data_IF_791142994958
#
_entry.id   IF_791142994958
#
_cell.length_a   1.000
_cell.length_b   1.000
_cell.length_c   1.000
_cell.angle_alpha   90.00
_cell.angle_beta   90.00
_cell.angle_gamma   90.00
#
_symmetry.space_group_name_H-M   'P 1'
#
loop_
_entity.id
_entity.type
_entity.pdbx_description
1 polymer ?
#
# COMPACT_ATOMS: atom_id res chain seq x y z
N UNK A 1 24.43 -11.57 -9.65
CA UNK A 1 25.85 -10.54 -9.18
C UNK A 1 25.45 -9.90 -8.09
N UNK A 2 26.27 -10.53 -6.81
CA UNK A 2 26.13 -10.05 -5.75
C UNK A 2 26.80 -8.33 -6.12
N UNK A 3 26.36 -7.64 -5.48
CA UNK A 3 26.72 -6.01 -5.76
C UNK A 3 27.35 -5.92 -4.00
N UNK A 4 28.97 -6.27 -3.94
CA UNK A 4 28.98 -6.28 -2.45
C UNK A 4 28.55 -5.15 -1.69
N UNK A 5 28.75 -3.94 -2.20
CA UNK A 5 28.73 -2.90 -1.65
C UNK A 5 26.79 -2.27 -1.05
N UNK A 6 26.27 -3.24 -2.20
CA UNK A 6 24.47 -3.22 -1.16
C UNK A 6 24.27 -4.38 -0.34
N UNK A 7 25.04 -5.25 -0.22
CA UNK A 7 24.71 -6.10 0.92
C UNK A 7 25.84 -4.92 2.18
N UNK A 8 27.06 -4.42 1.98
CA UNK A 8 27.55 -3.85 3.13
C UNK A 8 26.56 -2.91 3.81
N UNK A 9 26.06 -1.86 2.89
CA UNK A 9 24.90 -0.94 3.09
C UNK A 9 23.64 -1.55 3.71
N UNK A 10 22.87 -2.86 3.35
CA UNK A 10 22.01 -3.75 3.84
C UNK A 10 22.38 -4.11 5.50
N UNK A 11 24.01 -4.26 5.43
CA UNK A 11 24.21 -4.84 6.80
C UNK A 11 24.48 -3.46 7.97
N UNK A 12 24.36 -2.63 7.06
CA UNK A 12 24.45 -1.18 8.14
C UNK A 12 23.52 -1.00 9.09
N UNK A 13 22.66 -1.03 7.99
CA UNK A 13 21.37 -0.66 8.00
C UNK A 13 20.68 -1.36 9.06
N UNK A 14 20.90 -2.61 9.28
CA UNK A 14 20.23 -3.44 10.37
C UNK A 14 21.17 -3.35 11.13
N UNK A 15 21.91 -3.15 11.26
CA UNK A 15 23.18 -3.11 12.60
C UNK A 15 22.39 -1.66 13.16
N UNK A 16 22.21 0.04 12.38
CA UNK A 16 21.43 0.94 13.16
C UNK A 16 20.49 1.07 13.25
N UNK A 17 19.98 0.07 12.68
CA UNK A 17 17.65 0.01 12.74
C UNK A 17 18.20 -0.95 14.37
N UNK A 18 19.00 -2.17 14.83
CA UNK A 18 19.49 -3.13 15.88
C UNK A 18 19.50 -2.18 16.85
N UNK A 19 20.47 -1.31 17.22
CA UNK A 19 20.99 -0.08 18.46
C UNK A 19 20.67 0.49 18.30
N UNK A 20 19.07 1.24 17.32
CA UNK A 20 17.90 1.81 17.68
C UNK A 20 16.99 1.32 18.54
N UNK A 21 16.57 0.17 18.10
CA UNK A 21 14.99 -0.36 18.21
C UNK A 21 15.26 -1.24 19.37
N UNK A 22 16.48 -2.14 19.05
CA UNK A 22 17.58 -3.03 20.30
C UNK A 22 16.68 -4.63 19.49
N UNK A 23 16.54 -4.95 18.50
CA UNK A 23 16.03 -5.99 17.63
C UNK A 23 15.89 -5.71 16.26
N UNK A 24 16.51 -6.46 15.78
CA UNK A 24 15.52 -6.24 14.06
C UNK A 24 14.37 -7.05 13.94
N UNK A 25 13.95 -7.09 12.36
CA UNK A 25 12.51 -7.86 11.85
C UNK A 25 13.36 -9.24 10.97
N UNK A 26 13.02 -9.74 11.37
CA UNK A 26 13.42 -11.28 10.61
C UNK A 26 12.39 -12.06 9.59
N UNK A 27 11.10 -11.79 9.72
CA UNK A 27 9.94 -12.47 9.28
C UNK A 27 10.01 -11.61 7.43
N UNK A 28 11.04 -11.52 7.03
CA UNK A 28 11.05 -10.46 6.09
C UNK A 28 11.69 -10.80 4.27
N UNK A 29 11.37 -10.51 3.07
CA UNK A 29 12.30 -10.78 1.65
C UNK A 29 12.19 -9.42 0.84
N UNK A 30 13.30 -9.55 0.54
CA UNK A 30 13.80 -8.19 -0.22
C UNK A 30 14.11 -8.52 -1.88
N UNK A 31 13.73 -7.94 -2.63
CA UNK A 31 13.26 -8.05 -4.07
C UNK A 31 14.00 -7.12 -4.27
N UNK A 32 15.44 -6.93 -5.06
CA UNK A 32 16.13 -5.65 -5.80
C UNK A 32 16.14 -5.78 -7.12
N UNK A 33 14.38 -4.74 -7.76
CA UNK A 33 14.80 -4.47 -9.29
C UNK A 33 15.77 -3.91 -9.84
N UNK A 34 16.64 -4.49 -10.92
CA UNK A 34 17.73 -3.51 -11.72
C UNK A 34 17.05 -2.78 -13.05
N UNK A 35 15.50 -3.10 -13.14
CA UNK A 35 14.54 -2.69 -13.69
C UNK A 35 13.58 -1.39 -13.29
N UNK A 36 13.72 -0.07 -13.16
CA UNK A 36 12.92 0.41 -12.16
C UNK A 36 11.46 0.45 -12.81
N UNK A 37 11.06 0.20 -13.85
CA UNK A 37 9.61 0.04 -14.72
C UNK A 37 9.28 -1.33 -13.66
N UNK A 38 9.67 -2.36 -14.02
CA UNK A 38 9.41 -3.06 -13.08
C UNK A 38 8.55 -2.96 -12.12
N UNK A 39 9.70 -2.55 -11.52
CA UNK A 39 8.63 -2.38 -9.92
C UNK A 39 8.07 -1.31 -9.65
N UNK A 40 8.06 -0.31 -10.39
CA UNK A 40 6.86 0.50 -10.90
C UNK A 40 5.71 0.02 -11.50
N UNK A 41 6.10 -1.02 -11.91
CA UNK A 41 4.29 -1.73 -12.83
C UNK A 41 4.13 -2.60 -11.70
N UNK A 42 5.08 -3.30 -10.71
CA UNK A 42 4.40 -3.76 -9.60
C UNK A 42 4.15 -3.36 -8.50
N UNK A 43 4.33 -1.99 -8.04
CA UNK A 43 3.82 -0.75 -7.33
C UNK A 43 2.49 -0.80 -7.45
N UNK A 44 1.96 -0.28 -8.53
CA UNK A 44 0.62 0.30 -9.17
C UNK A 44 -0.54 -1.54 -9.23
N UNK A 45 0.10 -2.87 -9.32
CA UNK A 45 -0.31 -3.66 -9.20
C UNK A 45 -1.10 -3.80 -7.71
N UNK A 46 -0.31 -3.66 -6.96
CA UNK A 46 -0.31 -3.86 -5.32
C UNK A 46 -1.13 -2.33 -5.25
N UNK A 47 -1.31 -1.44 -5.52
CA UNK A 47 -2.22 0.02 -5.38
C UNK A 47 -3.83 -1.04 -5.79
N UNK A 48 -3.65 -1.14 -6.93
CA UNK A 48 -4.89 -1.47 -7.78
C UNK A 48 -5.50 -2.53 -7.26
N UNK A 49 -4.97 -4.06 -6.99
CA UNK A 49 -5.22 -5.00 -6.68
C UNK A 49 -5.56 -5.00 -5.22
N UNK A 50 -4.55 -4.71 -4.43
CA UNK A 50 -3.74 -4.86 -2.86
C UNK A 50 -3.44 -6.23 -2.83
N UNK A 51 -2.85 -6.75 -3.46
CA UNK A 51 -1.74 -7.42 -3.55
C UNK A 51 -0.61 -7.90 -4.69
N UNK A 52 0.29 -7.82 -4.36
CA UNK A 52 1.69 -8.09 -5.57
C UNK A 52 1.11 -9.67 -6.62
N UNK A 53 0.18 -10.36 -6.41
CA UNK A 53 0.08 -11.30 -7.00
C UNK A 53 -1.74 -11.08 -7.39
N UNK A 54 -2.16 -10.33 -7.04
CA UNK A 54 -4.00 -9.58 -6.95
C UNK A 54 -4.09 -9.67 -9.46
N UNK A 55 -4.85 -10.87 -9.26
CA UNK A 55 -5.48 -10.55 -11.06
C UNK A 55 -5.69 -9.63 -11.51
N UNK A 56 -5.61 -9.37 -12.44
CA UNK A 56 -5.93 -7.83 -12.73
C UNK A 56 -7.00 -7.87 -14.24
N UNK A 57 -7.61 -6.59 -14.79
CA UNK A 57 -8.51 -6.82 -16.19
C UNK A 57 -7.06 -6.25 -16.58
N UNK A 58 -7.45 -6.92 -18.24
CA UNK A 58 -7.25 -6.45 -19.72
C UNK A 58 -6.75 -4.75 -19.78
N UNK A 59 -8.14 -4.10 -19.54
CA UNK A 59 -8.04 -2.65 -19.56
C UNK A 59 -6.96 -1.92 -18.57
N UNK A 60 -7.23 -2.87 -17.13
CA UNK A 60 -6.36 -2.18 -15.92
C UNK A 60 -4.89 -2.60 -16.65
N UNK A 61 -4.40 -3.76 -17.25
CA UNK A 61 -3.23 -3.96 -17.52
C UNK A 61 -3.11 -2.86 -18.86
N UNK A 62 -4.10 -1.85 -19.93
CA UNK A 62 -3.66 -1.58 -20.96
C UNK A 62 -2.83 -0.14 -20.28
N UNK A 63 -3.97 0.11 -19.31
CA UNK A 63 -3.63 1.41 -18.60
C UNK A 63 -2.59 1.61 -17.94
N UNK A 64 -2.01 0.39 -17.05
CA UNK A 64 -0.57 0.64 -16.75
C UNK A 64 0.51 0.80 -17.27
N UNK A 65 0.09 -0.12 -18.96
CA UNK A 65 1.22 0.09 -19.83
C UNK A 65 1.41 1.29 -20.41
N UNK A 66 -0.27 1.88 -20.66
CA UNK A 66 0.22 3.68 -21.01
C UNK A 66 0.49 4.60 -19.70
N UNK A 67 0.40 4.42 -18.27
CA UNK A 67 0.94 4.96 -17.32
C UNK A 67 2.19 4.98 -17.66
N UNK A 68 2.86 3.78 -17.56
CA UNK A 68 4.93 3.91 -17.44
C UNK A 68 5.01 4.73 -18.98
N UNK A 69 4.35 4.80 -19.55
CA UNK A 69 4.98 5.83 -21.06
C UNK A 69 4.86 7.37 -20.42
N UNK A 70 3.99 7.58 -19.46
CA UNK A 70 3.45 9.13 -19.11
C UNK A 70 4.49 9.54 -17.68
N UNK A 71 6.03 10.25 -17.71
CA UNK A 71 6.75 10.37 -16.57
C UNK A 71 6.33 10.80 -15.44
N UNK A 72 4.92 10.39 -15.05
CA UNK A 72 4.12 11.56 -13.69
C UNK A 72 4.22 10.69 -12.30
N UNK A 73 4.46 9.21 -12.52
CA UNK A 73 4.78 8.53 -10.95
C UNK A 73 5.95 9.21 -10.35
N UNK A 74 5.84 9.29 -8.99
CA UNK A 74 6.64 9.06 -7.99
C UNK A 74 8.02 7.76 -8.32
N UNK A 75 9.34 8.04 -8.98
CA UNK A 75 10.07 6.93 -8.96
C UNK A 75 10.05 6.82 -7.38
N UNK A 76 9.12 5.70 -6.89
CA UNK A 76 9.22 4.76 -5.54
C UNK A 76 10.37 4.08 -6.01
N UNK A 77 11.34 4.37 -5.22
CA UNK A 77 12.29 3.68 -5.02
C UNK A 77 11.94 2.44 -3.93
N UNK A 78 11.14 2.21 -3.34
CA UNK A 78 10.37 1.44 -2.29
C UNK A 78 9.38 1.50 -2.17
N UNK A 79 8.89 0.09 -2.27
CA UNK A 79 7.60 -0.67 -2.06
C UNK A 79 7.54 -1.54 -0.86
N UNK A 80 6.26 -1.52 -0.20
CA UNK A 80 6.21 -2.78 1.13
C UNK A 80 5.08 -3.09 0.65
N UNK A 81 4.81 -4.11 0.82
CA UNK A 81 3.69 -5.25 1.28
C UNK A 81 3.66 -5.70 2.40
N UNK A 82 3.16 -5.14 3.82
CA UNK A 82 3.64 -5.68 4.73
C UNK A 82 2.65 -6.87 5.15
N UNK A 83 3.00 -7.92 4.76
CA UNK A 83 2.44 -9.50 4.99
C UNK A 83 3.35 -10.14 5.95
N UNK A 84 3.51 -11.31 6.20
CA UNK A 84 4.33 -12.15 6.88
C UNK A 84 4.61 -13.43 5.89
N UNK A 85 5.70 -13.65 5.80
CA UNK A 85 6.67 -12.60 5.82
C UNK A 85 6.67 -11.25 5.35
N UNK A 86 6.98 -10.02 5.62
CA UNK A 86 6.80 -9.22 4.72
C UNK A 86 7.58 -8.97 3.42
N UNK A 87 6.99 -8.38 2.12
CA UNK A 87 7.69 -8.40 1.00
C UNK A 87 7.93 -6.76 0.52
N UNK A 88 9.53 -6.84 0.72
CA UNK A 88 10.04 -5.70 0.24
C UNK A 88 10.61 -5.10 -0.96
N UNK A 89 10.25 -4.38 -1.88
CA UNK A 89 10.53 -4.31 -3.66
C UNK A 89 11.25 -3.00 -3.34
N UNK A 90 12.38 -2.74 -3.99
CA UNK A 90 13.36 -1.71 -4.04
C UNK A 90 14.40 -1.51 -5.59
N UNK A 91 13.61 -0.33 -5.90
CA UNK A 91 14.72 -0.35 -7.16
C UNK A 91 16.31 0.12 -6.75
N UNK A 92 16.99 -0.22 -6.88
CA UNK A 92 18.16 0.63 -6.74
C UNK A 92 18.64 1.65 -7.40
N UNK A 93 18.77 3.21 -7.11
CA UNK A 93 18.67 4.25 -7.76
C UNK A 93 20.08 4.23 -9.01
N UNK A 94 19.72 3.85 -10.18
CA UNK A 94 20.35 3.71 -11.47
C UNK A 94 20.88 5.26 -12.11
N UNK A 95 22.51 5.33 -10.96
CA UNK A 95 23.00 6.20 -11.49
C UNK A 95 24.84 5.51 -11.48
N UNK A 96 25.32 4.74 -11.81
CA UNK A 96 26.35 3.97 -11.72
C UNK A 96 27.95 4.86 -10.72
N UNK A 97 27.50 6.17 -10.19
CA UNK A 97 28.93 6.53 -9.59
C UNK A 97 28.50 6.21 -8.10
N UNK A 98 29.31 5.62 -7.33
CA UNK A 98 29.73 5.60 -6.09
C UNK A 98 29.46 6.69 -5.19
N UNK A 99 29.14 6.94 -4.59
CA UNK A 99 28.56 8.76 -3.64
C UNK A 99 27.95 8.47 -2.11
N UNK A 100 29.02 9.02 -1.72
CA UNK A 100 28.41 8.78 -0.16
C UNK A 100 26.62 8.86 0.44
N UNK A 101 26.13 9.82 -0.86
CA UNK A 101 24.81 9.88 -1.09
C UNK A 101 23.86 9.33 -1.20
N UNK A 102 24.39 8.16 -2.37
CA UNK A 102 24.05 6.66 -2.11
C UNK A 102 23.73 6.05 -1.53
N UNK A 103 24.59 6.00 -0.57
CA UNK A 103 25.37 4.90 0.43
C UNK A 103 23.95 4.87 1.37
N UNK A 104 23.90 6.60 1.75
CA UNK A 104 22.99 6.78 2.95
C UNK A 104 21.70 6.87 2.57
N UNK A 105 21.10 6.98 1.07
CA UNK A 105 19.69 6.72 0.66
C UNK A 105 19.40 5.38 0.35
N UNK A 106 20.30 4.33 0.12
CA UNK A 106 20.40 2.91 0.20
C UNK A 106 19.33 2.45 1.41
N UNK A 107 20.73 2.80 2.33
CA UNK A 107 20.97 3.00 4.07
C UNK A 107 19.39 3.03 4.86
N UNK A 108 19.43 4.43 4.36
CA UNK A 108 17.63 4.81 5.09
C UNK A 108 16.33 4.45 4.57
N UNK A 109 16.74 4.02 2.69
CA UNK A 109 15.48 3.34 2.18
C UNK A 109 15.36 1.73 3.02
N UNK A 110 16.80 1.39 3.38
CA UNK A 110 16.42 -0.05 4.24
C UNK A 110 15.79 0.06 5.75
N UNK A 111 16.28 1.30 6.42
CA UNK A 111 15.60 1.53 7.52
C UNK A 111 14.33 1.88 7.45
N UNK A 112 13.86 2.65 6.65
CA UNK A 112 11.87 2.69 6.20
C UNK A 112 11.36 1.56 6.21
N UNK A 113 12.20 0.10 5.20
CA UNK A 113 11.43 -1.03 5.03
C UNK A 113 11.68 -2.04 5.96
N UNK A 114 12.20 -1.45 6.47
CA UNK A 114 12.92 -2.32 8.34
C UNK A 114 11.66 -2.18 9.42
N UNK A 115 11.50 -1.03 9.37
CA UNK A 115 10.36 -0.24 10.23
C UNK A 115 9.12 -1.04 10.10
N UNK A 116 8.62 -0.94 8.83
CA UNK A 116 7.82 -1.58 7.92
C UNK A 116 7.43 -3.05 8.64
N UNK A 117 8.58 -4.11 8.26
CA UNK A 117 8.49 -5.11 8.35
C UNK A 117 8.42 -6.04 10.06
N UNK A 118 9.19 -5.00 10.74
CA UNK A 118 9.14 -4.86 11.96
C UNK A 118 7.80 -4.76 12.80
N UNK A 119 7.16 -3.93 12.03
CA UNK A 119 5.44 -3.45 12.70
C UNK A 119 4.52 -4.37 11.83
N UNK A 120 5.22 -5.07 10.81
CA UNK A 120 3.98 -6.07 10.70
C UNK A 120 4.33 -7.55 11.56
N UNK A 121 5.54 -7.69 11.67
CA UNK A 121 6.16 -9.04 12.85
C UNK A 121 5.49 -8.65 14.15
N UNK A 122 5.81 -7.76 15.02
CA UNK A 122 5.40 -7.21 16.12
C UNK A 122 4.35 -6.57 16.55
N UNK A 123 3.37 -5.44 15.62
CA UNK A 123 1.87 -5.08 15.77
C UNK A 123 0.94 -6.09 16.33
N UNK A 124 0.12 -4.96 17.39
CA UNK A 124 -1.02 -5.67 17.80
C UNK A 124 -2.14 -6.11 16.72
N UNK A 125 -1.56 -5.24 15.47
CA UNK A 125 -2.81 -5.40 14.15
C UNK A 125 -3.15 -6.40 13.55
N UNK A 126 -4.22 -6.89 13.06
CA UNK A 126 -4.22 -7.99 12.54
C UNK A 126 -4.25 -8.02 10.87
N UNK A 127 -3.56 -6.43 10.29
CA UNK A 127 -3.23 -6.17 9.34
C UNK A 127 -2.38 -7.36 8.25
N UNK A 128 -1.43 -7.45 8.96
CA UNK A 128 -0.16 -8.40 8.15
C UNK A 128 -0.54 -9.77 8.19
N UNK A 129 -1.38 -10.01 9.10
CA UNK A 129 -2.09 -11.59 8.79
C UNK A 129 -3.60 -11.80 7.88
N UNK A 130 -3.87 -11.20 7.55
CA UNK A 130 -5.16 -10.66 6.93
C UNK A 130 -4.25 -10.39 5.20
N UNK A 131 -3.51 -9.92 5.56
CA UNK A 131 -2.34 -9.30 3.92
C UNK A 131 -2.14 -10.91 3.77
N UNK A 132 -1.47 -11.71 4.32
CA UNK A 132 -0.89 -12.92 4.32
C UNK A 132 -1.90 -13.85 3.38
N UNK A 133 -3.12 -13.59 3.91
CA UNK A 133 -4.03 -14.27 3.94
C UNK A 133 -4.62 -14.44 2.09
N UNK A 134 -4.64 -13.10 1.85
CA UNK A 134 -4.68 -12.72 0.99
C UNK A 134 -4.18 -12.99 -0.02
N UNK A 135 -2.72 -12.31 -0.02
CA UNK A 135 -1.16 -12.88 -0.76
C UNK A 135 -1.94 -14.43 -1.46
N UNK A 136 -1.93 -15.75 -0.40
CA UNK A 136 -2.43 -16.72 -0.80
C UNK A 136 -3.32 -17.11 -1.54
N UNK A 137 -4.27 -16.40 -0.95
CA UNK A 137 -5.60 -16.81 -2.19
C UNK A 137 -5.63 -16.04 -3.15
N UNK A 138 -4.38 -14.85 -3.77
CA UNK A 138 -4.80 -14.21 -5.23
C UNK A 138 -4.05 -15.36 -5.80
N UNK A 139 -2.36 -15.85 -5.11
CA UNK A 139 -1.66 -17.00 -5.91
C UNK A 139 -2.47 -18.12 -6.04
N UNK A 140 -3.59 -18.52 -5.00
CA UNK A 140 -4.06 -19.95 -5.81
C UNK A 140 -4.96 -19.57 -6.76
N UNK A 141 -5.71 -17.92 -6.89
CA UNK A 141 -6.47 -17.84 -8.12
C UNK A 141 -5.90 -17.80 -9.40
N UNK A 142 -4.29 -17.53 -9.44
CA UNK A 142 -3.36 -17.40 -10.77
C UNK A 142 -3.38 -18.30 -10.85
N UNK A 143 -3.25 -19.62 -10.06
CA UNK A 143 -2.73 -20.90 -10.26
C UNK A 143 -3.52 -21.90 -11.04
N UNK A 144 -5.12 -21.34 -10.69
CA UNK A 144 -6.37 -21.78 -10.99
C UNK A 144 -6.28 -21.23 -12.67
N UNK A 145 -6.29 -20.10 -12.61
CA UNK A 145 -6.14 -19.01 -13.91
C UNK A 145 -5.34 -20.22 -14.94
N UNK A 146 -3.34 -20.03 -14.74
CA UNK A 146 -3.02 -20.59 -15.56
C UNK A 146 -3.04 -22.07 -15.61
N UNK A 147 -3.28 -23.25 -14.76
CA UNK A 147 -3.63 -24.65 -15.55
C UNK A 147 -5.11 -24.45 -16.34
N UNK A 148 -6.35 -23.87 -15.91
CA UNK A 148 -7.22 -23.82 -17.26
C UNK A 148 -6.98 -23.08 -18.64
N UNK A 149 -6.61 -22.61 -18.56
CA UNK A 149 -5.37 -21.19 -19.98
C UNK A 149 -4.65 -22.43 -20.72
N UNK A 150 -3.80 -23.34 -19.69
CA UNK A 150 -2.84 -24.28 -20.41
C UNK A 150 -3.64 -24.94 -20.81
N UNK A 151 -4.38 -25.72 -20.60
CA UNK A 151 -5.61 -26.87 -21.02
C UNK A 151 -5.83 -26.03 -22.31
N UNK A 152 -6.39 -24.75 -22.12
CA UNK A 152 -6.93 -24.40 -23.97
C UNK A 152 -5.98 -24.15 -24.74
N UNK A 153 -5.08 -23.60 -24.26
CA UNK A 153 -3.44 -23.60 -25.21
C UNK A 153 -3.20 -24.77 -26.08
N UNK A 154 -2.69 -25.74 -24.94
CA UNK A 154 -2.39 -27.14 -25.54
C UNK A 154 -3.53 -27.36 -26.60
N UNK A 155 -5.05 -27.47 -26.42
CA UNK A 155 -5.84 -28.00 -27.53
C UNK A 155 -6.31 -27.52 -28.21
N UNK A 156 -6.56 -25.72 -28.39
CA UNK A 156 -7.32 -25.49 -28.89
C UNK A 156 -6.16 -23.97 -29.79
N UNK A 157 -5.10 -23.63 -28.84
CA UNK A 157 -4.42 -22.43 -29.49
C UNK A 157 -4.99 -21.34 -29.54
N UNK A 158 -5.48 -21.04 -27.95
CA UNK A 158 -6.33 -20.16 -28.24
C UNK A 158 -5.62 -19.01 -27.21
N UNK A 159 -5.38 -18.02 -27.88
CA UNK A 159 -4.18 -16.90 -27.19
C UNK A 159 -5.13 -15.87 -26.80
N UNK A 160 -6.85 -16.03 -26.76
CA UNK A 160 -7.59 -15.17 -25.67
C UNK A 160 -7.62 -15.77 -24.66
N UNK A 161 -7.74 -16.46 -24.24
CA UNK A 161 -7.57 -17.72 -23.24
C UNK A 161 -7.39 -16.74 -21.72
N UNK A 162 -6.07 -16.76 -21.98
CA UNK A 162 -5.77 -15.84 -20.95
C UNK A 162 -6.49 -14.39 -20.34
N UNK A 163 -6.26 -12.98 -21.34
CA UNK A 163 -7.41 -12.15 -20.93
C UNK A 163 -8.81 -12.45 -20.51
N UNK A 164 -9.23 -13.03 -21.20
CA UNK A 164 -11.13 -13.97 -20.82
C UNK A 164 -11.01 -14.22 -19.26
N UNK A 165 -10.20 -15.03 -19.07
CA UNK A 165 -10.09 -15.48 -17.43
C UNK A 165 -10.18 -14.15 -16.54
N UNK A 166 -8.70 -13.46 -16.91
CA UNK A 166 -8.34 -12.68 -15.90
C UNK A 166 -9.52 -11.30 -15.91
N UNK A 167 -10.70 -11.24 -16.87
CA UNK A 167 -11.29 -10.17 -16.79
C UNK A 167 -12.62 -10.61 -16.36
N UNK A 168 -12.89 -11.82 -16.56
CA UNK A 168 -13.76 -12.58 -15.77
C UNK A 168 -13.91 -12.59 -13.93
N UNK A 169 -12.22 -12.83 -14.10
CA UNK A 169 -12.43 -12.96 -12.22
C UNK A 169 -12.13 -11.42 -11.68
N UNK A 170 -11.32 -10.28 -12.30
CA UNK A 170 -11.57 -9.05 -12.01
C UNK A 170 -12.70 -8.54 -11.64
N UNK A 171 -14.10 -9.13 -12.78
CA UNK A 171 -15.13 -8.40 -12.56
C UNK A 171 -15.63 -9.15 -11.61
N UNK A 172 -15.87 -10.52 -11.40
CA UNK A 172 -15.95 -11.42 -10.06
C UNK A 172 -15.44 -10.41 -8.77
N UNK A 173 -14.16 -10.22 -8.76
CA UNK A 173 -13.60 -9.68 -7.49
C UNK A 173 -14.19 -8.41 -7.10
N UNK A 174 -14.66 -7.36 -8.00
CA UNK A 174 -14.93 -6.58 -7.86
C UNK A 174 -16.71 -6.36 -7.04
N UNK A 175 -17.48 -7.11 -7.66
CA UNK A 175 -18.82 -8.14 -7.47
C UNK A 175 -19.03 -8.05 -5.73
N UNK A 176 -17.62 -9.50 -5.67
CA UNK A 176 -17.90 -10.04 -4.06
C UNK A 176 -17.16 -8.77 -3.33
N UNK A 177 -15.94 -7.76 -3.19
CA UNK A 177 -15.92 -6.72 -3.13
C UNK A 177 -17.42 -5.89 -2.30
N UNK A 178 -18.03 -5.60 -3.18
CA UNK A 178 -19.02 -4.63 -3.02
C UNK A 178 -20.36 -5.77 -2.25
N UNK A 179 -20.29 -7.04 -2.05
CA UNK A 179 -20.79 -7.74 -1.29
C UNK A 179 -22.68 -8.83 -1.97
N UNK A 180 -21.84 -8.67 -3.61
CA UNK A 180 -22.75 -9.81 -4.42
C UNK A 180 -22.70 -11.38 -4.10
N UNK A 181 -23.16 -11.87 -3.68
CA UNK A 181 -23.12 -13.40 -3.57
C UNK A 181 -23.94 -13.97 -4.35
N UNK A 182 -24.75 -13.76 -4.89
CA UNK A 182 -25.78 -14.47 -5.62
C UNK A 182 -25.08 -14.38 -7.31
N UNK A 183 -24.16 -15.29 -7.61
CA UNK A 183 -23.62 -15.91 -8.90
C UNK A 183 -24.45 -16.92 -9.25
N UNK A 184 -24.64 -17.12 -10.74
CA UNK A 184 -25.17 -17.97 -11.65
C UNK A 184 -24.71 -19.47 -10.70
N UNK A 185 -24.93 -20.23 -10.62
CA UNK A 185 -25.10 -21.30 -10.63
C UNK A 185 -25.24 -22.46 -11.59
N UNK A 186 -24.04 -23.13 -12.26
CA UNK A 186 -24.56 -24.25 -13.28
C UNK A 186 -25.25 -25.50 -12.57
N UNK A 187 -26.48 -25.89 -13.25
CA UNK A 187 -26.82 -27.25 -12.95
C UNK A 187 -26.35 -28.10 -12.98
N UNK A 188 -26.00 -29.14 -11.75
CA UNK A 188 -24.75 -30.15 -11.25
C UNK A 188 -24.74 -31.03 -13.28
N UNK A 189 -25.78 -30.93 -13.89
CA UNK A 189 -25.81 -32.26 -15.26
C UNK A 189 -24.58 -31.33 -16.33
N UNK A 190 -24.23 -29.91 -16.02
CA UNK A 190 -23.69 -28.98 -16.87
C UNK A 190 -22.46 -28.85 -16.08
N UNK A 191 -21.84 -29.08 -14.90
CA UNK A 191 -21.04 -29.18 -13.83
C UNK A 191 -20.12 -30.42 -14.00
N UNK A 192 -20.96 -31.82 -14.11
CA UNK A 192 -19.71 -32.88 -14.38
C UNK A 192 -19.00 -33.12 -15.79
N UNK A 193 -19.54 -31.81 -16.95
CA UNK A 193 -19.09 -32.19 -18.46
C UNK A 193 -18.48 -30.93 -18.44
N UNK A 194 -17.99 -29.98 -17.64
CA UNK A 194 -17.24 -28.60 -17.87
C UNK A 194 -16.53 -27.84 -16.81
N UNK A 195 -15.03 -28.02 -17.09
CA UNK A 195 -13.53 -27.91 -16.63
C UNK A 195 -14.23 -26.33 -16.29
N UNK A 196 -15.15 -25.49 -17.28
CA UNK A 196 -14.56 -24.10 -16.86
C UNK A 196 -15.87 -24.04 -15.93
N UNK A 197 -17.08 -24.57 -15.68
CA UNK A 197 -18.18 -24.19 -14.89
C UNK A 197 -17.62 -24.69 -13.33
N UNK A 198 -16.90 -25.62 -13.02
CA UNK A 198 -16.23 -25.89 -12.21
C UNK A 198 -14.96 -24.68 -11.70
N UNK A 199 -14.21 -24.18 -12.40
CA UNK A 199 -13.29 -23.35 -12.19
C UNK A 199 -14.03 -22.15 -12.34
N UNK A 200 -15.26 -21.50 -12.27
CA UNK A 200 -16.13 -20.83 -12.19
C UNK A 200 -16.81 -20.63 -11.14
N UNK A 201 -16.96 -21.32 -10.11
CA UNK A 201 -18.09 -21.62 -9.06
C UNK A 201 -16.68 -21.86 -7.85
N UNK A 202 -15.65 -22.48 -8.12
CA UNK A 202 -14.47 -22.58 -7.11
C UNK A 202 -13.40 -21.07 -6.72
N UNK A 203 -13.80 -19.98 -8.17
CA UNK A 203 -13.24 -18.67 -8.35
C UNK A 203 -13.87 -17.69 -7.41
N UNK A 204 -15.61 -18.38 -7.65
CA UNK A 204 -16.48 -17.66 -7.06
C UNK A 204 -16.60 -17.59 -5.52
N UNK A 205 -16.36 -18.93 -5.02
CA UNK A 205 -16.23 -19.16 -3.67
C UNK A 205 -14.89 -18.16 -2.64
N UNK A 206 -13.76 -18.81 -4.02
CA UNK A 206 -12.57 -17.94 -3.30
C UNK A 206 -12.34 -16.56 -2.97
N UNK A 207 -13.15 -15.86 -3.93
CA UNK A 207 -13.11 -14.45 -4.35
C UNK A 207 -13.99 -13.65 -3.18
N UNK A 208 -15.23 -14.43 -2.69
CA UNK A 208 -16.05 -14.73 -1.81
C UNK A 208 -15.70 -14.06 -0.39
N UNK A 209 -14.41 -15.62 -0.16
CA UNK A 209 -14.26 -15.64 1.08
C UNK A 209 -12.59 -14.51 1.46
N UNK A 210 -12.40 -14.18 0.20
CA UNK A 210 -11.27 -12.59 0.12
C UNK A 210 -11.73 -11.71 0.46
N UNK A 211 -13.25 -11.31 0.36
CA UNK A 211 -14.04 -10.04 0.24
C UNK A 211 -14.04 -9.80 1.70
N UNK A 212 -15.01 -10.94 2.24
CA UNK A 212 -14.79 -11.01 3.99
C UNK A 212 -14.13 -11.00 4.82
N UNK A 213 -12.58 -11.42 4.06
CA UNK A 213 -11.27 -11.33 4.76
C UNK A 213 -11.08 -10.22 4.65
N UNK A 214 -10.95 -9.18 3.91
CA UNK A 214 -10.86 -7.70 3.50
C UNK A 214 -11.36 -6.68 4.63
N UNK A 215 -12.88 -6.99 4.66
CA UNK A 215 -13.45 -6.28 5.74
C UNK A 215 -13.37 -6.53 6.83
N UNK A 216 -12.05 -7.56 7.51
CA UNK A 216 -11.68 -7.70 8.99
C UNK A 216 -10.58 -6.81 8.78
N UNK A 217 -9.31 -6.16 7.87
CA UNK A 217 -8.08 -6.02 7.77
C UNK A 217 -8.97 -4.07 8.51
N UNK A 218 -7.34 -4.34 9.63
CA UNK A 218 -7.82 -3.03 10.58
C UNK A 218 -7.61 -2.15 9.35
N UNK A 219 -7.91 -0.43 9.77
CA UNK A 219 -7.21 0.40 9.29
C UNK A 219 -5.56 1.25 9.82
N UNK A 220 -4.81 0.39 9.10
CA UNK A 220 -3.44 0.73 9.32
C UNK A 220 -2.56 1.57 8.73
N UNK A 221 -3.34 2.43 7.37
CA UNK A 221 -2.49 2.72 6.65
C UNK A 221 -1.24 4.53 6.84
N UNK A 222 -2.23 5.01 8.04
CA UNK A 222 -1.69 6.08 8.46
C UNK A 222 -0.77 5.59 9.99
N UNK A 223 -0.98 4.67 10.83
CA UNK A 223 -0.29 3.77 12.06
C UNK A 223 1.04 3.55 11.39
N UNK A 224 0.86 2.77 10.66
CA UNK A 224 1.96 1.83 10.12
C UNK A 224 3.16 2.62 9.44
N UNK A 225 2.71 3.76 8.65
CA UNK A 225 3.52 5.52 8.25
C UNK A 225 4.39 5.63 8.92
N UNK A 226 3.18 5.99 10.19
CA UNK A 226 3.75 7.26 11.77
C UNK A 226 5.05 6.07 12.12
N UNK A 227 5.06 4.77 12.08
CA UNK A 227 5.67 3.96 12.90
C UNK A 227 7.11 4.11 12.11
N UNK A 228 6.89 3.80 10.76
CA UNK A 228 8.18 3.63 9.68
C UNK A 228 8.96 5.18 9.49
N UNK A 229 8.01 5.53 9.59
CA UNK A 229 9.12 7.31 9.68
C UNK A 229 9.53 7.76 11.24
N UNK A 230 8.49 7.61 11.77
CA UNK A 230 9.63 7.84 13.24
C UNK A 230 10.97 7.00 13.48
N UNK A 231 11.21 5.68 13.48
CA UNK A 231 12.17 5.40 13.40
C UNK A 231 13.26 5.49 12.13
N UNK A 232 12.60 5.83 10.74
CA UNK A 232 13.27 6.74 9.86
C UNK A 232 14.26 7.64 10.07
N UNK A 233 13.28 8.57 9.99
CA UNK A 233 13.88 10.34 11.25
C UNK A 233 14.73 9.88 12.11
N UNK A 234 14.47 9.50 13.19
CA UNK A 234 15.18 9.47 14.68
C UNK A 234 16.63 8.53 14.28
N UNK A 235 16.42 7.61 13.32
CA UNK A 235 18.32 7.27 13.00
C UNK A 235 18.73 8.02 11.76
N UNK A 236 18.09 8.60 11.11
CA UNK A 236 18.87 9.50 10.39
C UNK A 236 19.05 10.50 11.07
N UNK A 237 18.65 11.42 11.57
CA UNK A 237 19.43 12.37 12.72
C UNK A 237 20.91 11.94 13.28
N UNK A 238 20.33 10.74 14.01
CA UNK A 238 21.77 9.80 14.56
C UNK A 238 22.98 9.68 13.46
N UNK A 239 22.74 9.22 12.71
CA UNK A 239 23.86 9.22 11.39
C UNK A 239 24.09 10.48 10.98
N UNK A 240 23.53 11.72 10.73
CA UNK A 240 24.11 12.68 10.36
C UNK A 240 24.76 13.42 11.42
N UNK A 241 24.43 13.05 12.35
CA UNK A 241 25.55 14.19 13.64
C UNK A 241 24.86 15.78 13.55
N UNK A 242 24.03 15.79 13.22
CA UNK A 242 23.23 17.17 12.50
C UNK A 242 21.63 17.41 12.71
N UNK A 243 21.46 18.37 13.27
CA UNK A 243 19.84 18.20 13.50
C UNK A 243 18.98 18.19 12.22
N UNK A 244 17.71 18.29 11.73
CA UNK A 244 16.44 18.53 11.02
C UNK A 244 17.54 18.80 9.27
N UNK A 245 17.58 17.56 8.39
CA UNK A 245 17.74 18.18 7.04
C UNK A 245 16.79 19.25 6.69
N UNK A 246 17.62 20.52 5.84
CA UNK A 246 16.61 21.24 5.15
C UNK A 246 16.18 20.59 3.90
N UNK A 247 14.87 20.10 3.62
CA UNK A 247 14.09 19.58 3.07
C UNK A 247 15.03 19.81 1.51
N UNK A 248 15.87 20.79 1.63
CA UNK A 248 16.40 21.45 0.03
C UNK A 248 17.59 20.36 -0.16
N UNK A 249 18.03 20.05 1.12
CA UNK A 249 19.65 18.79 1.02
C UNK A 249 19.08 17.64 1.15
N UNK A 250 17.64 17.04 0.79
CA UNK A 250 17.60 15.42 1.16
C UNK A 250 17.63 15.20 -0.19
N UNK A 251 18.92 13.73 -0.36
CA UNK A 251 18.57 13.15 -1.82
C UNK A 251 17.77 12.89 -2.47
N UNK A 252 17.75 13.44 -3.92
CA UNK A 252 16.58 12.66 -4.67
C UNK A 252 15.68 11.48 -4.52
N UNK A 253 16.46 11.06 -4.21
CA UNK A 253 15.45 9.83 -4.30
C UNK A 253 15.24 8.96 -2.86
N UNK A 254 15.30 9.87 -1.75
CA UNK A 254 14.60 9.67 -0.26
C UNK A 254 13.88 11.01 -0.47
N UNK A 255 13.28 11.93 -1.56
CA UNK A 255 12.19 12.96 -1.55
C UNK A 255 10.64 12.06 -1.64
N UNK A 256 10.83 10.90 -1.90
CA UNK A 256 9.27 10.15 -2.28
C UNK A 256 8.80 10.08 -0.63
N UNK A 257 9.96 9.55 0.01
CA UNK A 257 9.75 9.08 1.19
C UNK A 257 9.32 10.48 2.60
N UNK A 258 10.10 11.70 2.53
CA UNK A 258 10.25 12.65 3.31
C UNK A 258 8.99 13.75 2.44
N UNK A 259 8.67 13.56 0.95
CA UNK A 259 7.72 14.59 0.40
C UNK A 259 6.29 14.27 0.49
N UNK A 260 5.84 13.21 0.59
CA UNK A 260 4.67 13.20 0.80
C UNK A 260 3.46 13.52 2.21
N UNK A 261 2.50 14.25 1.93
CA UNK A 261 2.18 14.39 3.25
C UNK A 261 1.69 13.31 4.06
N UNK A 262 1.11 12.22 3.98
CA UNK A 262 0.91 11.43 5.11
C UNK A 262 2.26 11.11 6.13
N UNK A 263 3.58 11.32 4.96
CA UNK A 263 4.80 10.92 5.88
C UNK A 263 5.11 12.25 6.54
N UNK A 264 4.94 13.20 6.44
CA UNK A 264 4.89 14.19 7.27
C UNK A 264 4.04 14.40 8.26
N UNK A 265 2.98 14.18 8.60
CA UNK A 265 1.58 13.88 9.44
C UNK A 265 2.16 12.86 10.26
N UNK A 266 2.33 11.48 9.02
CA UNK A 266 2.77 10.16 10.80
C UNK A 266 3.61 10.48 11.64
N UNK A 267 4.73 11.41 11.22
CA UNK A 267 6.35 10.99 12.23
C UNK A 267 5.45 12.47 12.75
N UNK A 268 4.99 13.42 12.88
CA UNK A 268 4.64 14.44 14.07
C UNK A 268 3.20 13.91 15.12
N UNK A 269 2.23 13.05 14.20
CA UNK A 269 1.31 12.76 14.82
C UNK A 269 2.17 11.56 16.36
N UNK A 270 3.09 10.93 16.07
CA UNK A 270 4.11 10.00 16.90
C UNK A 270 4.25 10.56 17.73
N UNK A 271 5.57 12.13 17.74
CA UNK A 271 5.88 12.85 18.63
C UNK A 271 4.63 13.54 19.60
N UNK A 272 3.29 14.37 18.85
CA UNK A 272 2.60 14.53 19.64
C UNK A 272 1.66 13.52 20.47
N UNK A 273 1.59 12.17 20.30
CA UNK A 273 0.89 11.25 20.48
C UNK A 273 1.38 10.87 22.21
N UNK A 274 2.65 11.05 22.36
CA UNK A 274 3.72 10.57 23.13
C UNK A 274 4.71 12.12 23.78
N UNK A 275 4.38 12.90 23.41
CA UNK A 275 5.03 13.94 24.19
C UNK A 275 5.61 14.05 25.65
N UNK A 276 4.95 13.21 26.63
CA UNK A 276 5.33 13.23 27.83
C UNK A 276 7.05 12.12 27.65
N UNK A 277 7.10 11.29 26.75
CA UNK A 277 7.97 10.03 26.61
C UNK A 277 9.00 10.80 25.91
N UNK A 278 9.15 11.86 25.45
CA UNK A 278 9.15 12.12 23.90
C UNK A 278 10.94 11.89 23.66
N UNK A 279 11.62 11.38 25.40
CA UNK A 279 12.90 10.87 25.38
C UNK A 279 13.33 10.10 25.46
N UNK A 280 12.32 8.84 25.42
CA UNK A 280 12.36 7.44 25.34
C UNK A 280 11.67 6.85 24.14
N UNK A 281 12.54 7.05 22.66
CA UNK A 281 12.16 6.42 21.70
C UNK A 281 11.98 5.30 21.62
N UNK A 282 12.55 3.98 22.25
CA UNK A 282 11.89 2.67 22.58
C UNK A 282 10.96 2.42 23.36
N UNK A 283 10.38 3.54 24.41
CA UNK A 283 9.11 3.07 24.85
C UNK A 283 7.82 3.51 23.87
N UNK A 284 8.26 4.46 23.06
CA UNK A 284 7.52 5.04 22.06
C UNK A 284 7.28 4.14 20.90
N UNK A 285 8.23 3.32 20.73
CA UNK A 285 8.13 2.09 19.70
C UNK A 285 7.25 1.13 19.79
N UNK A 286 7.48 0.80 21.52
CA UNK A 286 7.13 -0.51 21.76
C UNK A 286 4.94 0.15 22.40
N UNK A 287 5.01 0.84 22.59
CA UNK A 287 3.60 1.70 22.96
C UNK A 287 3.19 1.28 21.77
N UNK A 288 3.80 1.92 20.57
CA UNK A 288 2.98 2.06 19.40
C UNK A 288 2.70 0.85 18.28
N UNK A 289 3.46 -0.09 18.76
CA UNK A 289 3.02 -1.59 18.42
C UNK A 289 1.84 -2.17 19.02
N UNK A 290 1.39 -1.63 20.13
CA UNK A 290 0.02 -1.89 21.06
C UNK A 290 -1.14 -1.14 20.09
N UNK A 291 -1.28 -0.57 19.23
CA UNK A 291 -1.82 0.66 18.41
C UNK A 291 -2.27 -0.83 17.44
N UNK A 292 -3.79 -0.62 17.28
CA UNK A 292 -4.68 -1.81 16.70
C UNK A 292 -4.63 -1.10 15.09
N UNK A 293 -5.16 0.23 15.01
CA UNK A 293 -5.61 0.97 13.97
C UNK A 293 -5.39 2.55 14.36
N UNK A 294 -5.39 2.96 12.81
CA UNK A 294 -5.68 4.20 12.52
C UNK A 294 -6.30 5.49 13.63
N UNK A 295 -7.42 5.00 13.99
CA UNK A 295 -8.24 5.94 14.76
C UNK A 295 -7.69 5.64 16.29
N UNK A 296 -6.72 4.66 17.02
CA UNK A 296 -6.04 4.48 17.99
C UNK A 296 -5.36 6.05 18.10
N UNK A 297 -4.83 5.59 17.33
CA UNK A 297 -3.46 6.72 16.81
C UNK A 297 -3.67 7.86 17.02
N UNK A 298 -5.25 8.42 15.89
CA UNK A 298 -5.15 9.62 16.50
C UNK A 298 -5.97 10.16 17.87
N UNK A 299 -6.89 9.18 18.03
CA UNK A 299 -7.28 9.32 19.76
C UNK A 299 -6.11 9.62 20.43
N UNK A 300 -5.06 9.08 20.19
CA UNK A 300 -4.17 8.93 21.36
C UNK A 300 -3.10 10.19 20.78
N UNK A 301 -3.16 11.04 20.09
CA UNK A 301 -2.64 12.27 19.53
C UNK A 301 -3.72 13.09 20.01
N UNK A 302 -4.81 13.19 20.93
CA UNK A 302 -5.50 13.85 21.26
C UNK A 302 -6.90 14.62 20.15
N UNK A 303 -7.30 13.26 19.80
CA UNK A 303 -8.51 13.06 18.88
C UNK A 303 -7.74 13.84 17.32
N UNK A 304 -9.50 13.73 16.44
CA UNK A 304 -9.51 14.30 15.34
C UNK A 304 -9.38 15.99 15.09
N UNK A 305 -10.18 16.51 15.84
CA UNK A 305 -9.72 18.05 15.98
C UNK A 305 -8.32 18.27 16.01
N UNK A 306 -7.46 17.79 17.29
CA UNK A 306 -6.01 18.12 17.55
C UNK A 306 -5.07 17.66 16.03
N UNK A 307 -5.71 16.78 15.50
CA UNK A 307 -4.90 15.93 14.38
C UNK A 307 -4.81 17.22 12.78
N UNK A 308 -6.29 16.94 12.76
CA UNK A 308 -6.45 18.28 12.21
C UNK A 308 -5.55 19.81 12.09
N UNK A 309 -5.79 19.89 13.15
CA UNK A 309 -5.09 21.21 13.31
C UNK A 309 -3.56 21.30 12.79
N UNK A 310 -3.03 20.08 13.23
CA UNK A 310 -1.76 20.00 13.08
C UNK A 310 -1.42 19.62 11.39
N UNK A 311 -2.26 18.96 11.07
CA UNK A 311 -2.30 18.55 9.69
C UNK A 311 -2.07 19.94 8.46
N UNK A 312 -3.21 21.15 8.99
CA UNK A 312 -3.40 22.65 8.76
C UNK A 312 -1.84 22.81 8.92
N UNK A 313 -1.29 22.90 9.73
CA UNK A 313 0.42 23.53 10.48
C UNK A 313 0.91 22.97 9.51
N UNK A 314 1.03 22.08 9.09
CA UNK A 314 2.19 20.96 7.87
C UNK A 314 1.97 21.52 6.92
N UNK A 315 0.69 21.59 6.12
CA UNK A 315 0.38 22.48 5.08
C UNK A 315 0.78 23.37 4.99
N UNK A 316 0.65 24.37 5.60
CA UNK A 316 0.93 25.94 5.47
C UNK A 316 2.61 25.76 5.58
N UNK A 317 2.94 25.40 6.53
CA UNK A 317 4.57 25.02 6.64
C UNK A 317 5.39 24.91 5.15
N UNK A 318 4.62 23.71 4.48
CA UNK A 318 4.92 23.20 3.75
C UNK A 318 5.09 23.69 2.22
N UNK A 319 3.64 24.37 2.34
CA UNK A 319 3.48 26.03 0.77
C UNK A 319 4.67 27.14 1.54
N UNK A 320 5.00 26.95 2.41
CA UNK A 320 6.25 28.48 2.59
C UNK A 320 7.39 27.68 2.21
N UNK A 321 8.04 26.49 2.46
CA UNK A 321 8.67 25.75 1.73
C UNK A 321 8.95 25.19 0.09
N UNK A 322 7.90 25.19 0.00
CA UNK A 322 7.71 24.94 -1.91
C UNK A 322 8.03 25.77 -2.45
N UNK A 323 8.62 27.45 -2.29
CA UNK A 323 9.18 28.16 -2.86
C UNK A 323 10.51 27.77 -3.18
N UNK A 324 10.94 27.33 -2.64
CA UNK A 324 12.30 26.14 -2.70
C UNK A 324 12.45 24.86 -3.46
N UNK A 325 11.09 24.41 -3.34
CA UNK A 325 11.06 23.08 -4.17
C UNK A 325 10.87 23.64 -5.42
N UNK A 326 10.61 24.30 -6.04
CA UNK A 326 10.53 25.16 -7.52
C UNK A 326 11.53 26.30 -7.75
N UNK A 327 12.70 25.88 -7.56
CA UNK A 327 13.62 27.22 -7.68
C UNK A 327 14.37 26.40 -9.39
N UNK A 328 13.87 25.19 -9.67
CA UNK A 328 14.22 24.76 -10.78
C UNK A 328 12.39 25.08 -11.52
N UNK A 329 12.25 26.04 -12.27
CA UNK A 329 10.82 25.79 -13.05
C UNK A 329 10.50 25.02 -14.15
N UNK A 330 11.65 24.46 -14.37
CA UNK A 330 11.11 23.12 -15.01
C UNK A 330 10.83 21.28 -14.85
N UNK A 331 11.29 21.58 -13.79
CA UNK A 331 11.80 20.33 -12.75
C UNK A 331 10.65 19.13 -12.51
N UNK A 332 10.84 17.92 -12.67
CA UNK A 332 9.63 17.10 -12.46
C UNK A 332 9.09 17.05 -11.18
N UNK A 333 10.10 17.64 -10.03
CA UNK A 333 9.24 17.67 -8.42
C UNK A 333 8.15 18.91 -8.49
N UNK A 334 8.66 20.09 -9.73
CA UNK A 334 6.86 20.55 -9.49
C UNK A 334 5.97 20.05 -10.29
N UNK A 335 6.26 19.18 -10.94
CA UNK A 335 4.84 18.27 -11.61
C UNK A 335 4.28 17.71 -10.50
N UNK A 336 4.80 16.47 -9.61
CA UNK A 336 4.39 15.97 -8.77
C UNK A 336 3.94 16.63 -7.58
N UNK A 337 4.57 18.18 -7.08
CA UNK A 337 3.57 18.87 -6.11
C UNK A 337 2.46 18.72 -5.96
N UNK A 338 1.41 18.93 -7.85
CA UNK A 338 0.58 19.22 -7.60
C UNK A 338 -0.30 17.82 -7.21
N UNK A 339 0.22 16.62 -7.36
CA UNK A 339 -0.13 15.41 -6.81
C UNK A 339 -0.26 15.12 -5.24
N UNK A 340 1.23 15.60 -4.81
CA UNK A 340 1.19 15.68 -2.99
C UNK A 340 0.12 17.15 -2.87
N UNK A 341 -0.46 17.82 -3.25
CA UNK A 341 -1.51 18.94 -2.99
C UNK A 341 -2.94 18.28 -2.56
N UNK A 342 -3.27 17.90 -3.67
CA UNK A 342 -4.40 17.09 -3.26
C UNK A 342 -4.57 15.79 -2.11
N UNK A 343 -3.47 15.22 -1.57
CA UNK A 343 -3.28 14.23 -0.60
C UNK A 343 -3.59 14.95 0.65
N UNK A 344 -3.35 16.37 0.88
CA UNK A 344 -3.38 16.88 2.07
C UNK A 344 -5.21 17.04 2.44
N UNK A 345 -5.97 17.32 0.92
CA UNK A 345 -6.86 17.45 1.40
C UNK A 345 -8.31 15.82 1.58
N UNK A 346 -7.69 14.74 0.67
CA UNK A 346 -7.83 13.07 1.44
C UNK A 346 -7.51 12.79 2.23
N UNK A 347 -6.47 13.18 2.80
CA UNK A 347 -6.01 12.80 4.55
C UNK A 347 -7.42 13.75 5.61
N UNK A 348 -7.18 15.03 5.31
CA UNK A 348 -8.34 15.84 6.48
C UNK A 348 -9.63 14.97 5.88
N UNK A 349 -9.99 14.56 5.05
CA UNK A 349 -11.30 13.89 4.97
C UNK A 349 -11.60 12.61 5.22
N UNK A 350 -10.46 11.85 4.77
CA UNK A 350 -9.94 10.67 5.83
C UNK A 350 -10.17 10.31 7.51
N UNK A 351 -9.54 11.98 7.82
CA UNK A 351 -9.37 11.53 9.01
C UNK A 351 -10.57 12.14 9.58
N UNK A 352 -11.32 13.15 9.08
CA UNK A 352 -12.75 13.46 9.59
C UNK A 352 -13.93 11.93 9.51
N UNK A 353 -13.42 11.17 8.62
CA UNK A 353 -14.35 10.07 8.03
C UNK A 353 -14.03 9.62 9.27
N UNK A 354 -12.53 8.78 9.85
CA UNK A 354 -12.78 8.03 10.69
C UNK A 354 -12.77 8.52 11.99
N UNK A 355 -12.98 9.65 12.32
CA UNK A 355 -13.11 10.19 13.81
C UNK A 355 -14.81 10.60 14.06
N UNK A 356 -15.64 11.10 12.53
CA UNK A 356 -16.74 11.19 12.61
C UNK A 356 -17.81 9.50 13.27
N UNK A 357 -16.99 8.36 12.38
CA UNK A 357 -17.98 6.97 12.02
C UNK A 357 -17.18 6.15 12.94
N UNK A 358 -16.22 6.56 13.75
CA UNK A 358 -15.10 5.59 14.65
C UNK A 358 -14.86 4.84 14.07
N UNK A 359 -14.58 4.31 13.02
CA UNK A 359 -13.86 3.36 12.08
C UNK A 359 -12.98 2.78 12.14
N UNK A 360 -12.72 1.28 12.80
CA UNK A 360 -11.40 0.63 12.92
C UNK A 360 -10.44 -0.22 12.14
N UNK A 361 -11.59 -0.69 11.10
CA UNK A 361 -11.80 -2.06 10.27
C UNK A 361 -11.95 -1.49 8.62
N UNK A 362 -11.52 -1.81 7.49
CA UNK A 362 -11.96 -1.54 6.39
C UNK A 362 -13.55 -1.60 6.18
N UNK A 363 -14.40 -2.52 6.59
CA UNK A 363 -15.58 -3.23 6.83
C UNK A 363 -16.72 -2.03 7.31
N UNK A 364 -15.64 -1.60 8.88
CA UNK A 364 -16.46 -0.65 9.16
C UNK A 364 -16.33 0.74 8.52
N UNK A 365 -15.41 0.91 7.52
CA UNK A 365 -14.99 2.06 6.77
C UNK A 365 -16.12 1.72 5.49
N UNK A 366 -16.62 0.76 4.83
CA UNK A 366 -17.21 0.59 3.86
C UNK A 366 -18.68 0.62 4.38
N UNK A 367 -19.19 0.21 5.23
CA UNK A 367 -20.30 0.33 5.88
C UNK A 367 -20.69 1.88 6.10
N UNK A 368 -20.29 2.85 6.48
CA UNK A 368 -20.52 3.92 7.10
C UNK A 368 -20.06 5.00 5.62
N UNK A 369 -19.32 4.41 4.92
CA UNK A 369 -19.23 5.37 3.58
C UNK A 369 -20.55 5.37 2.58
N UNK A 370 -20.55 6.97 2.19
CA UNK A 370 -21.84 7.07 1.22
C UNK A 370 -21.09 6.74 -0.56
N UNK A 371 -20.03 6.66 -0.63
CA UNK A 371 -19.69 6.35 -1.93
C UNK A 371 -20.17 4.57 -2.18
N UNK A 372 -20.61 4.12 -1.33
CA UNK A 372 -21.09 2.75 -2.13
C UNK A 372 -23.05 2.79 -1.55
N UNK A 373 -23.36 3.14 -2.41
CA UNK A 373 -25.19 2.35 -2.85
C UNK A 373 -25.53 1.12 -3.15
N UNK A 374 -26.00 0.30 -2.49
CA UNK A 374 -26.58 -0.71 -3.09
C UNK A 374 -27.95 -0.58 -3.43
N UNK A 375 -27.99 -0.17 -4.61
CA UNK A 375 -29.71 0.09 -4.42
C UNK A 375 -30.81 -1.37 -4.64
N UNK A 376 -30.38 -2.19 -4.68
CA UNK A 376 -30.81 -3.74 -4.62
C UNK A 376 -30.66 -4.47 -5.97
N UNK A 377 -31.64 -5.34 -6.03
CA UNK A 377 -31.50 -5.79 -7.45
C UNK A 377 -33.10 -5.55 -8.36
N UNK A 378 -32.53 -5.63 -9.61
CA UNK A 378 -34.02 -5.71 -10.46
C UNK A 378 -34.00 -7.17 -10.81
N UNK A 379 -35.44 -7.78 -10.86
CA UNK A 379 -35.85 -8.93 -11.66
C UNK A 379 -36.02 -8.84 -12.85
N UNK A 380 -35.17 -9.40 -13.71
CA UNK A 380 -35.36 -9.00 -15.10
C UNK A 380 -35.66 -11.06 -15.36
N UNK A 381 -37.13 -11.16 -15.86
CA UNK A 381 -37.19 -12.55 -16.32
C UNK A 381 -36.66 -13.74 -15.32
N UNK A 382 -36.90 -13.47 -14.28
CA UNK A 382 -36.39 -14.25 -12.65
C UNK A 382 -35.40 -14.48 -12.47
N UNK A 383 -35.05 -13.59 -13.26
CA UNK A 383 -33.27 -13.33 -13.26
C UNK A 383 -32.83 -12.17 -11.85
N UNK A 384 -32.12 -12.06 -10.74
CA UNK A 384 -31.83 -11.05 -10.09
C UNK A 384 -30.54 -10.28 -11.04
N UNK A 385 -30.76 -9.23 -11.22
CA UNK A 385 -29.82 -8.15 -12.10
C UNK A 385 -29.56 -7.24 -10.80
N UNK A 386 -28.16 -7.20 -10.36
CA UNK A 386 -27.59 -5.95 -9.43
C UNK A 386 -27.56 -4.92 -10.45
N UNK A 387 -28.09 -3.68 -9.26
CA UNK A 387 -27.70 -2.14 -10.10
C UNK A 387 -26.76 -1.76 -8.34
N UNK A 388 -25.58 -1.28 -9.03
CA UNK A 388 -25.13 -0.42 -7.93
C UNK A 388 -24.59 0.55 -8.72
N UNK A 389 -24.25 1.63 -7.69
CA UNK A 389 -23.64 3.29 -8.14
C UNK A 389 -21.98 3.10 -7.81
N UNK A 390 -21.16 3.21 -8.38
CA UNK A 390 -20.20 4.09 -7.77
C UNK A 390 -19.70 5.34 -7.85
N UNK A 391 -19.79 6.15 -7.34
CA UNK A 391 -19.29 7.99 -7.00
C UNK A 391 -17.90 7.73 -7.05
N UNK A 392 -17.27 7.93 -8.18
CA UNK A 392 -16.45 7.74 -8.49
C UNK A 392 -15.09 8.80 -7.72
N UNK A 393 -15.85 9.73 -7.07
CA UNK A 393 -15.18 10.84 -6.49
C UNK A 393 -15.57 10.65 -5.18
N UNK A 394 -15.29 9.61 -4.36
CA UNK A 394 -15.40 8.89 -2.95
C UNK A 394 -14.60 7.85 -2.76
N UNK A 395 -13.90 7.05 -3.91
CA UNK A 395 -13.03 6.20 -3.67
C UNK A 395 -11.30 6.60 -4.04
N UNK A 396 -11.18 7.83 -3.90
CA UNK A 396 -10.03 7.90 -3.87
C UNK A 396 -9.21 7.91 -2.34
N UNK A 397 -8.60 7.25 -1.94
CA UNK A 397 -7.57 6.96 -1.21
C UNK A 397 -6.15 7.04 -2.11
#
# INVERSE_FOLDING_TARGET
MDNPRVVEIYKQARKDFQEFVGETPEDYKVLLFIDPDLHASLYQVIELGGSPFAVLSQEMIDNLRKSRNRNFLPDECISVFPSKPTMIYLSLPFEFKESPDRDFTLRMMFIHAFAHAYFAEKSASNDSEILSEIYRIDMIIKELIVNNVYGLKETKNATWGLPYFQDMVAVIRLLSSFGVQEFYVPPESSRKVSLFQNFLLEVISILNKRAELVKKKHLTGFLREAFANYIHMKIGEKILEKGEYPFSTVPRFLKPIYGPPINKLSYRMLEEAFEEIKDQPQEIIKQTLQLTNDLDLINKAGGGAQVRRLLKELREASQATNVYWHADTSGYWRKTWNIYEHEWDQLDDYIKFLNKNQCRSVGQWLENSKAFQFYGYVKVNSKPVYVFEIDDESISL
#
